data_IF_104588412896
#
_entry.id   IF_104588412896
#
_cell.length_a   1.000
_cell.length_b   1.000
_cell.length_c   1.000
_cell.angle_alpha   90.00
_cell.angle_beta   90.00
_cell.angle_gamma   90.00
#
_symmetry.space_group_name_H-M   'P 1'
#
loop_
_entity.id
_entity.type
_entity.pdbx_description
1 polymer ?
#
# COMPACT_ATOMS: atom_id res chain seq x y z
N UNK A 1 -10.06 -2.43 9.69
CA UNK A 1 -9.14 -1.84 9.55
C UNK A 1 -7.63 -2.79 9.34
N UNK A 2 -6.86 -3.02 8.23
CA UNK A 2 -6.01 -3.62 8.56
C UNK A 2 -4.50 -3.19 8.36
N UNK A 3 -3.58 -3.64 9.04
CA UNK A 3 -2.08 -2.83 9.12
C UNK A 3 -1.20 -3.83 8.79
N UNK A 4 -0.01 -3.27 8.26
CA UNK A 4 1.28 -3.95 7.63
C UNK A 4 2.51 -3.17 8.21
N UNK A 5 3.23 -3.53 9.53
CA UNK A 5 4.17 -3.01 9.90
C UNK A 5 5.03 -3.06 8.73
N UNK A 6 5.51 -1.52 8.83
CA UNK A 6 7.12 -1.23 8.18
C UNK A 6 7.98 -1.23 8.88
N UNK A 7 9.25 -0.94 8.19
CA UNK A 7 10.64 -0.05 8.59
C UNK A 7 10.35 0.60 9.50
N UNK A 8 11.72 1.13 10.55
CA UNK A 8 11.49 3.09 11.06
C UNK A 8 10.23 2.94 12.06
N UNK A 9 9.10 2.51 12.76
CA UNK A 9 7.92 2.66 13.19
C UNK A 9 6.78 2.95 11.85
N UNK A 10 6.83 3.09 10.64
CA UNK A 10 6.35 2.99 9.66
C UNK A 10 4.50 1.72 9.67
N UNK A 11 3.84 2.23 9.06
CA UNK A 11 3.03 1.68 9.04
C UNK A 11 1.80 1.74 7.65
N UNK A 12 1.68 0.66 7.17
CA UNK A 12 0.56 0.76 6.11
C UNK A 12 -0.61 0.30 6.51
N UNK A 13 -1.99 0.73 6.31
CA UNK A 13 -3.00 1.07 6.94
C UNK A 13 -3.86 0.81 5.76
N UNK A 14 -4.87 -0.21 5.90
CA UNK A 14 -6.06 -0.60 4.98
C UNK A 14 -7.00 -0.10 5.62
N UNK A 15 -8.17 0.69 4.83
CA UNK A 15 -9.40 1.24 5.29
C UNK A 15 -10.41 0.86 4.34
N UNK A 16 -11.15 -0.18 4.32
CA UNK A 16 -12.80 -0.55 3.56
C UNK A 16 -13.41 0.73 3.58
N UNK A 17 -13.61 1.42 2.89
CA UNK A 17 -14.81 2.32 2.28
C UNK A 17 -15.61 1.29 1.31
N UNK A 18 -16.80 2.31 1.48
CA UNK A 18 -17.97 1.59 0.48
C UNK A 18 -17.59 1.70 -1.08
N UNK A 19 -16.63 2.09 -1.67
CA UNK A 19 -16.34 1.91 -2.98
C UNK A 19 -14.68 1.35 -3.41
N UNK A 20 -13.96 1.70 -2.20
CA UNK A 20 -12.55 1.83 -2.28
C UNK A 20 -11.75 1.48 -1.08
N UNK A 21 -10.77 1.47 -1.20
CA UNK A 21 -9.86 1.13 0.07
C UNK A 21 -9.01 2.57 0.08
N UNK A 22 -8.94 2.77 1.17
CA UNK A 22 -8.01 3.80 1.89
C UNK A 22 -6.65 3.36 2.55
N UNK A 23 -5.36 3.66 1.38
CA UNK A 23 -4.18 3.42 2.08
C UNK A 23 -3.77 4.37 2.71
N UNK A 24 -3.06 4.15 4.08
CA UNK A 24 -2.55 5.18 4.58
C UNK A 24 -1.11 4.61 5.26
N UNK A 25 -0.46 5.53 4.88
CA UNK A 25 1.09 5.26 5.42
C UNK A 25 1.29 6.45 6.74
N UNK A 26 1.02 5.94 8.03
CA UNK A 26 1.44 6.75 9.37
C UNK A 26 3.19 6.43 9.58
N UNK A 27 3.47 7.28 10.78
CA UNK A 27 4.53 6.87 11.08
C UNK A 27 4.55 7.26 12.82
N UNK A 28 4.93 6.65 13.73
CA UNK A 28 4.49 6.53 15.41
C UNK A 28 3.52 6.78 15.42
N UNK A 29 2.02 6.57 14.69
CA UNK A 29 0.86 6.62 14.49
C UNK A 29 0.24 7.75 14.35
N UNK A 30 1.11 8.68 13.78
CA UNK A 30 0.57 9.96 12.79
C UNK A 30 0.35 9.35 11.52
N UNK A 31 -0.55 10.42 10.96
CA UNK A 31 -1.43 9.85 9.75
C UNK A 31 -0.22 10.89 8.35
N UNK A 32 0.69 10.00 7.93
CA UNK A 32 1.58 10.84 6.95
C UNK A 32 0.95 11.09 5.26
N UNK A 33 0.28 10.37 5.02
CA UNK A 33 -0.06 10.30 3.44
C UNK A 33 -1.41 9.38 3.52
N UNK A 34 -2.33 9.33 2.99
CA UNK A 34 -3.02 8.36 2.03
C UNK A 34 -3.87 8.83 0.87
N UNK A 35 -4.34 7.73 0.36
CA UNK A 35 -4.83 7.47 -1.47
C UNK A 35 -5.86 6.69 -0.99
N UNK A 36 -6.90 6.85 -1.83
CA UNK A 36 -7.94 5.83 -1.67
C UNK A 36 -7.90 5.25 -3.29
N UNK A 37 -8.10 4.18 -3.14
CA UNK A 37 -7.94 3.47 -4.87
C UNK A 37 -9.40 2.12 -4.78
N UNK A 38 -9.33 1.84 -6.43
CA UNK A 38 -10.48 0.25 -5.71
C UNK A 38 -9.77 -0.90 -5.58
N UNK A 39 -10.92 -1.82 -5.18
CA UNK A 39 -10.01 -3.00 -4.75
C UNK A 39 -9.44 -3.66 -5.86
N UNK A 40 -10.05 -3.80 -7.09
CA UNK A 40 -9.93 -4.29 -8.11
C UNK A 40 -8.37 -4.29 -8.73
N UNK A 41 -8.07 -2.32 -8.57
CA UNK A 41 -7.17 -1.92 -8.99
C UNK A 41 -5.64 -2.19 -8.34
N UNK A 42 -6.22 -2.38 -7.18
CA UNK A 42 -4.89 -2.96 -5.74
C UNK A 42 -4.40 -4.54 -6.41
N UNK A 43 -5.43 -4.89 -6.71
CA UNK A 43 -5.42 -6.67 -7.50
C UNK A 43 -4.20 -6.86 -8.55
N UNK A 44 -4.77 -5.65 -9.58
CA UNK A 44 -4.10 -5.88 -11.15
C UNK A 44 -2.26 -5.38 -10.72
N UNK A 45 -2.21 -4.66 -9.74
CA UNK A 45 -1.18 -4.42 -9.56
C UNK A 45 -0.25 -5.29 -9.03
N UNK A 46 -0.62 -6.31 -8.55
CA UNK A 46 0.30 -7.33 -8.07
C UNK A 46 0.85 -8.27 -9.37
N UNK A 47 -0.11 -8.35 -10.30
CA UNK A 47 -0.03 -9.13 -11.73
C UNK A 47 0.45 -8.14 -12.89
N UNK A 48 0.73 -7.11 -12.89
CA UNK A 48 1.33 -6.06 -13.66
C UNK A 48 3.10 -5.92 -13.01
N UNK A 49 3.70 -5.82 -14.23
CA UNK A 49 5.68 -5.50 -13.01
C UNK A 49 5.65 -3.69 -14.09
N UNK A 50 6.15 -3.35 -13.55
CA UNK A 50 7.27 -1.86 -13.75
C UNK A 50 6.39 -0.60 -13.71
N UNK A 51 5.23 -0.57 -13.47
CA UNK A 51 4.65 0.87 -13.41
C UNK A 51 3.93 1.18 -11.95
N UNK A 52 4.01 2.39 -11.62
CA UNK A 52 4.04 2.83 -10.58
C UNK A 52 2.11 2.87 -10.80
N UNK A 53 1.50 2.31 -9.38
CA UNK A 53 0.11 2.38 -9.00
C UNK A 53 -0.77 3.83 -9.10
N UNK A 54 -0.02 4.63 -8.76
CA UNK A 54 0.21 6.30 -8.24
C UNK A 54 0.87 7.19 -8.34
N UNK A 55 0.13 8.53 -8.98
CA UNK A 55 1.49 9.61 -9.27
C UNK A 55 0.78 10.43 -7.81
N UNK A 56 1.94 11.41 -7.35
CA UNK A 56 2.05 11.90 -6.20
C UNK A 56 2.96 11.19 -4.89
N UNK A 57 2.09 12.40 -3.62
CA UNK A 57 2.60 11.98 -2.35
C UNK A 57 2.51 10.65 -1.91
N UNK A 58 1.89 9.68 -2.20
CA UNK A 58 2.17 8.23 -1.75
C UNK A 58 1.84 7.39 -3.68
N UNK A 59 3.22 6.76 -3.94
CA UNK A 59 3.14 6.10 -4.75
C UNK A 59 3.75 4.53 -4.48
N UNK A 60 3.04 3.47 -5.00
CA UNK A 60 3.26 2.00 -4.91
C UNK A 60 4.25 1.20 -6.29
N UNK A 61 5.62 0.83 -6.09
CA UNK A 61 6.19 0.58 -7.25
C UNK A 61 6.52 -0.78 -7.13
N UNK A 62 6.06 -2.11 -7.95
CA UNK A 62 6.63 -3.02 -7.53
C UNK A 62 8.11 -3.35 -8.51
N UNK A 63 9.09 -4.07 -7.53
CA UNK A 63 10.77 -4.68 -7.99
C UNK A 63 10.71 -5.41 -7.04
N UNK A 64 11.31 -6.52 -8.03
CA UNK A 64 12.09 -7.72 -7.01
C UNK A 64 11.23 -8.62 -6.44
N UNK A 65 9.73 -8.71 -6.64
CA UNK A 65 8.91 -8.93 -5.62
C UNK A 65 8.55 -8.67 -4.47
N UNK A 66 9.12 -7.65 -4.48
CA UNK A 66 8.93 -6.14 -3.14
C UNK A 66 8.18 -4.92 -3.97
N UNK A 67 7.11 -4.19 -2.79
CA UNK A 67 6.64 -3.19 -3.32
C UNK A 67 7.20 -1.79 -2.68
N UNK A 68 7.85 -1.03 -3.19
CA UNK A 68 8.38 0.12 -2.77
C UNK A 68 7.77 1.74 -2.37
N UNK A 69 7.08 2.34 -1.08
CA UNK A 69 6.47 3.18 -0.77
C UNK A 69 6.98 4.44 -1.13
N UNK A 70 6.73 5.08 -1.88
CA UNK A 70 7.31 6.73 -2.57
C UNK A 70 6.81 7.77 -1.92
N UNK A 71 7.43 8.23 -0.57
CA UNK A 71 7.37 9.32 -0.03
C UNK A 71 8.44 10.08 0.99
N UNK A 72 9.87 9.57 -0.49
CA UNK A 72 10.73 9.75 0.26
C UNK A 72 11.52 8.55 0.98
N UNK A 73 11.38 7.12 -0.40
CA UNK A 73 11.58 5.63 0.40
C UNK A 73 11.79 5.63 1.60
N UNK A 74 10.31 5.22 1.89
CA UNK A 74 9.66 4.97 3.02
C UNK A 74 9.93 3.03 3.61
N UNK A 75 9.98 2.57 2.71
CA UNK A 75 10.15 1.06 2.98
C UNK A 75 9.95 0.07 1.89
N UNK A 76 10.06 -1.25 2.13
CA UNK A 76 9.72 -2.22 1.48
C UNK A 76 8.99 -3.38 1.96
N UNK A 77 7.98 -4.16 0.81
CA UNK A 77 7.04 -5.05 1.89
C UNK A 77 6.94 -6.42 0.81
N UNK A 78 6.78 -7.61 0.87
CA UNK A 78 6.71 -8.52 0.28
C UNK A 78 5.10 -8.16 -0.70
N UNK A 79 5.27 -8.25 -1.93
CA UNK A 79 3.81 -8.70 -2.55
C UNK A 79 3.05 -9.63 -1.73
N UNK A 80 3.21 -10.43 -1.29
CA UNK A 80 2.76 -11.92 -0.93
C UNK A 80 1.88 -10.94 0.39
N UNK A 81 2.84 -10.31 1.56
CA UNK A 81 2.16 -9.72 2.67
C UNK A 81 1.05 -8.72 1.88
N UNK A 82 1.28 -7.72 0.98
CA UNK A 82 -0.11 -7.34 0.57
C UNK A 82 -0.97 -7.93 -0.23
N UNK A 83 -0.52 -8.91 -0.62
CA UNK A 83 -2.02 -9.97 -1.21
C UNK A 83 -3.20 -10.26 -0.01
N UNK A 84 -2.07 -10.86 0.80
CA UNK A 84 -2.78 -11.15 1.76
C UNK A 84 -3.42 -9.74 2.94
N UNK A 85 -2.88 -8.82 2.69
CA UNK A 85 -3.81 -7.72 3.62
C UNK A 85 -4.92 -7.39 2.09
N UNK A 86 -4.93 -7.24 0.81
CA UNK A 86 -5.70 -7.30 0.18
C UNK A 86 -7.37 -8.28 0.30
N UNK A 87 -6.66 -9.60 0.23
CA UNK A 87 -7.65 -10.65 0.76
C UNK A 87 -8.46 -10.65 1.47
N UNK A 88 -7.92 -10.30 2.88
CA UNK A 88 -8.75 -9.81 4.03
C UNK A 88 -9.89 -8.40 4.20
N UNK A 89 -9.81 -7.85 3.15
CA UNK A 89 -10.38 -6.63 2.47
C UNK A 89 -11.65 -7.10 1.28
N UNK A 90 -11.59 -8.30 1.29
CA UNK A 90 -13.13 -8.29 0.48
C UNK A 90 -14.38 -8.68 0.77
#
# INVERSE_FOLDING_TARGET
>A
MINISLDDGLKLSFEKLPHTIRLIVSKNDEEWVCRKEKLKKLFSFLELDQEPLFKGRLQLFKSDGKIKIKNEFISTISTETFQQALNKLK
#
